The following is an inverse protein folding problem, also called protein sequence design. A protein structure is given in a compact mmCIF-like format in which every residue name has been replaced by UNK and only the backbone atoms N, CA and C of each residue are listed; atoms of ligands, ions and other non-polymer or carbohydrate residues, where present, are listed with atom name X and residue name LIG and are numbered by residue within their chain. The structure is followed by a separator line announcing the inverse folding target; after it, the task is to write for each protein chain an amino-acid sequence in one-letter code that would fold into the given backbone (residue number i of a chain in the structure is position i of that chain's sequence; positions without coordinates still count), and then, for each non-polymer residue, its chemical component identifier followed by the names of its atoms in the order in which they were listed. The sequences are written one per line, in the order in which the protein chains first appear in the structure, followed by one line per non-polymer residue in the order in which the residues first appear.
data_IF_886318986706
#
_entry.id   IF_886318986706
#
_cell.length_a   1.000
_cell.length_b   1.000
_cell.length_c   1.000
_cell.angle_alpha   90.00
_cell.angle_beta   90.00
_cell.angle_gamma   90.00
#
_symmetry.space_group_name_H-M   'P 1'
#
loop_
_entity.id
_entity.type
_entity.pdbx_description
1 polymer ?
#
# COMPACT_ATOMS: atom_id res chain seq x y z
N UNK A 1 28.26 22.23 -31.77
CA UNK A 1 27.69 22.58 -30.52
C UNK A 1 25.98 21.59 -30.60
N UNK A 2 24.94 21.90 -31.73
CA UNK A 2 23.64 21.73 -31.86
C UNK A 2 23.55 19.77 -31.65
N UNK A 3 24.47 19.02 -32.19
CA UNK A 3 24.30 17.53 -32.22
C UNK A 3 24.46 17.25 -30.78
N UNK A 4 24.93 17.49 -29.85
CA UNK A 4 25.15 17.18 -28.51
C UNK A 4 24.12 17.76 -27.76
N UNK A 5 23.13 18.64 -28.20
CA UNK A 5 21.54 18.99 -27.64
C UNK A 5 20.76 18.12 -28.13
N UNK A 6 20.31 17.83 -29.19
CA UNK A 6 19.55 16.79 -30.19
C UNK A 6 20.03 15.28 -29.41
N UNK A 7 21.31 14.57 -28.88
CA UNK A 7 21.63 13.27 -28.42
C UNK A 7 20.89 13.56 -26.83
N UNK A 8 21.35 14.95 -26.46
CA UNK A 8 20.62 14.88 -25.17
C UNK A 8 19.24 14.67 -24.33
N UNK A 9 18.75 15.54 -25.45
CA UNK A 9 17.06 15.91 -25.33
C UNK A 9 16.51 14.26 -26.48
N UNK A 10 17.43 13.57 -27.12
CA UNK A 10 16.86 12.09 -27.63
C UNK A 10 16.88 11.20 -26.00
N UNK A 11 18.13 11.32 -25.40
CA UNK A 11 18.58 10.52 -24.67
C UNK A 11 17.50 10.59 -23.27
N UNK A 12 17.08 12.25 -22.87
CA UNK A 12 16.14 12.62 -22.05
C UNK A 12 14.41 12.07 -22.37
N UNK A 13 14.16 12.12 -23.74
CA UNK A 13 12.99 11.50 -23.90
C UNK A 13 12.54 10.26 -23.84
N UNK A 14 13.59 9.46 -24.31
CA UNK A 14 13.45 7.74 -23.89
C UNK A 14 13.67 7.11 -22.35
N UNK A 15 14.17 8.39 -21.51
CA UNK A 15 14.03 7.62 -20.18
C UNK A 15 12.54 8.27 -19.46
N UNK A 16 12.09 9.34 -19.80
CA UNK A 16 10.86 9.65 -19.64
C UNK A 16 9.69 8.42 -20.52
N UNK A 17 9.93 8.32 -21.33
CA UNK A 17 9.10 6.86 -21.54
C UNK A 17 9.16 5.26 -21.17
N UNK A 18 10.38 5.52 -20.55
CA UNK A 18 10.71 3.78 -19.13
C UNK A 18 10.18 4.27 -18.05
N UNK A 19 9.51 5.24 -17.77
CA UNK A 19 9.43 5.93 -16.59
C UNK A 19 7.68 5.36 -16.19
N UNK A 20 7.21 5.04 -17.35
CA UNK A 20 5.97 4.29 -16.97
C UNK A 20 6.09 2.93 -16.17
N UNK A 21 6.15 3.08 -14.89
CA UNK A 21 5.79 1.66 -14.08
C UNK A 21 4.28 0.81 -14.66
N UNK A 22 4.63 -0.09 -14.59
CA UNK A 22 2.88 -0.81 -15.10
C UNK A 22 2.03 -0.60 -13.93
N UNK A 23 0.91 -0.52 -14.54
CA UNK A 23 0.04 0.06 -14.10
C UNK A 23 -0.93 -0.94 -13.20
N UNK A 24 -0.75 -2.13 -13.33
CA UNK A 24 -1.68 -3.05 -12.87
C UNK A 24 -0.81 -3.01 -10.85
N UNK A 25 -2.28 -3.30 -10.12
CA UNK A 25 -2.12 -3.24 -8.83
C UNK A 25 -3.30 -3.72 -7.97
N UNK A 26 -2.79 -4.58 -7.35
CA UNK A 26 -3.42 -5.50 -6.54
C UNK A 26 -4.31 -4.73 -5.04
N UNK A 27 -5.16 -4.76 -5.11
CA UNK A 27 -6.29 -4.04 -4.03
C UNK A 27 -6.37 -5.07 -2.81
N UNK A 28 -5.69 -4.96 -1.83
CA UNK A 28 -6.53 -5.92 -0.58
C UNK A 28 -7.47 -5.35 0.24
N UNK A 29 -8.45 -5.96 0.38
CA UNK A 29 -9.98 -5.45 1.39
C UNK A 29 -10.13 -6.16 2.36
N UNK A 30 -9.93 -5.73 4.00
CA UNK A 30 -10.47 -6.43 5.03
C UNK A 30 -12.33 -6.87 4.56
N UNK A 31 -12.29 -5.48 3.71
CA UNK A 31 -14.47 -5.90 4.04
C UNK A 31 -15.36 -5.55 2.15
N UNK A 32 -15.67 -5.64 1.63
CA UNK A 32 -16.30 -5.17 -0.03
C UNK A 32 -16.54 -3.63 0.21
N UNK A 33 -17.22 -3.06 1.65
CA UNK A 33 -17.56 -1.86 1.50
C UNK A 33 -16.37 -0.77 1.39
N UNK A 34 -15.11 -1.24 2.07
CA UNK A 34 -14.00 -0.35 1.96
C UNK A 34 -14.07 0.28 0.96
N UNK A 35 -14.36 -0.85 -0.47
CA UNK A 35 -14.56 -0.30 -2.33
C UNK A 35 -15.64 1.40 -2.57
N UNK A 36 -16.62 0.77 -1.74
CA UNK A 36 -17.37 1.71 -2.08
C UNK A 36 -17.28 3.21 -1.07
N UNK A 37 -17.00 2.86 0.11
CA UNK A 37 -16.14 4.38 1.15
C UNK A 37 -15.18 4.97 0.60
N UNK A 38 -14.38 4.48 -0.10
CA UNK A 38 -12.98 4.64 -0.44
C UNK A 38 -13.29 4.92 -1.99
N UNK A 39 -14.31 5.49 -2.75
CA UNK A 39 -14.97 5.03 -4.36
C UNK A 39 -13.88 6.29 -4.89
N UNK A 40 -13.81 7.27 -4.21
CA UNK A 40 -13.31 8.68 -4.74
C UNK A 40 -11.67 8.31 -4.80
N UNK A 41 -11.29 7.37 -4.08
CA UNK A 41 -9.29 7.45 -4.26
C UNK A 41 -9.84 6.51 -5.54
N UNK A 42 -10.14 5.19 -5.43
CA UNK A 42 -10.12 4.27 -6.51
C UNK A 42 -10.55 4.82 -7.62
N UNK A 43 -11.64 5.76 -7.90
CA UNK A 43 -11.63 6.15 -9.05
C UNK A 43 -10.45 7.31 -9.76
N UNK A 44 -10.29 8.44 -8.91
CA UNK A 44 -8.91 9.10 -9.28
C UNK A 44 -7.50 7.95 -9.18
N UNK A 45 -7.73 6.84 -8.64
CA UNK A 45 -6.70 6.02 -9.49
C UNK A 45 -6.37 5.43 -11.00
N UNK A 46 -8.17 4.99 -11.08
CA UNK A 46 -8.19 4.84 -12.34
C UNK A 46 -8.25 5.40 -13.52
N UNK A 47 -8.44 6.62 -12.94
CA UNK A 47 -8.30 8.07 -14.00
C UNK A 47 -7.20 8.36 -14.41
N UNK A 48 -6.45 7.93 -13.12
CA UNK A 48 -4.49 8.12 -13.48
C UNK A 48 -4.48 6.85 -14.65
N UNK A 49 -5.43 5.76 -14.66
CA UNK A 49 -4.77 4.92 -15.35
C UNK A 49 -4.32 3.75 -14.71
N UNK A 50 -4.59 3.31 -12.99
CA UNK A 50 -4.70 1.91 -12.45
C UNK A 50 -5.15 1.57 -12.61
N UNK A 51 -4.70 0.21 -12.98
CA UNK A 51 -5.81 -1.23 -12.93
C UNK A 51 -5.79 -1.87 -12.07
N UNK A 52 -6.83 -1.74 -11.25
CA UNK A 52 -7.19 -1.90 -9.52
C UNK A 52 -7.88 -3.10 -9.79
N UNK A 53 -7.26 -4.61 -9.55
CA UNK A 53 -7.67 -5.81 -8.91
C UNK A 53 -7.97 -5.59 -7.35
N UNK A 54 -9.35 -6.22 -6.88
CA UNK A 54 -9.76 -6.04 -5.72
C UNK A 54 -9.90 -7.47 -5.21
N UNK A 55 -9.12 -7.92 -4.29
CA UNK A 55 -9.19 -9.43 -3.59
C UNK A 55 -8.96 -9.16 -1.95
N UNK A 56 -9.89 -9.97 -1.73
CA UNK A 56 -10.05 -9.96 -0.10
C UNK A 56 -8.72 -10.57 0.40
N UNK A 57 -8.27 -9.66 2.08
CA UNK A 57 -6.97 -9.96 2.42
C UNK A 57 -6.98 -11.14 2.73
N UNK A 58 -7.82 -12.26 2.95
CA UNK A 58 -7.67 -13.55 3.44
C UNK A 58 -7.82 -14.26 2.58
N UNK A 59 -8.22 -13.94 0.92
CA UNK A 59 -8.62 -15.06 0.11
C UNK A 59 -7.27 -15.94 -0.26
N UNK A 60 -7.83 -17.39 0.00
CA UNK A 60 -7.19 -18.59 -0.36
C UNK A 60 -5.93 -18.55 -1.76
N UNK A 61 -6.67 -17.73 -2.64
CA UNK A 61 -5.65 -17.68 -4.34
C UNK A 61 -5.23 -16.66 -4.74
N UNK A 62 -4.67 -15.96 -2.80
CA UNK A 62 -4.10 -14.87 -3.56
C UNK A 62 -2.37 -15.12 -3.38
N UNK A 63 -1.96 -14.62 -4.95
CA UNK A 63 -0.50 -15.14 -5.51
C UNK A 63 0.18 -13.42 -5.92
N UNK A 64 0.94 -13.04 -5.19
CA UNK A 64 1.68 -11.91 -5.83
C UNK A 64 2.44 -12.40 -6.57
N UNK A 65 3.40 -13.54 -7.26
CA UNK A 65 4.22 -13.82 -8.06
C UNK A 65 4.07 -15.07 -8.20
N UNK A 66 4.61 -15.45 -9.56
CA UNK A 66 4.39 -17.25 -10.04
C UNK A 66 6.06 -17.16 -10.73
N UNK A 67 6.77 -18.46 -10.57
CA UNK A 67 7.92 -18.50 -11.58
C UNK A 67 8.82 -17.40 -11.95
N UNK A 68 8.89 -16.56 -10.80
CA UNK A 68 9.66 -15.72 -10.65
C UNK A 68 9.44 -14.28 -11.05
N UNK A 69 8.21 -14.43 -11.54
CA UNK A 69 7.80 -12.90 -12.27
C UNK A 69 6.39 -12.65 -11.56
N UNK A 70 6.65 -11.51 -11.19
CA UNK A 70 5.44 -10.36 -10.22
C UNK A 70 4.09 -10.23 -11.63
N UNK A 71 3.13 -10.37 -10.98
CA UNK A 71 1.55 -10.30 -11.67
C UNK A 71 1.05 -8.55 -11.31
N UNK A 72 1.97 -7.92 -10.42
CA UNK A 72 1.56 -6.89 -10.09
C UNK A 72 2.54 -5.79 -10.18
N UNK A 73 2.72 -4.61 -9.83
CA UNK A 73 3.89 -3.58 -9.91
C UNK A 73 3.18 -3.01 -8.53
N UNK A 74 2.79 -2.85 -8.62
CA UNK A 74 1.83 -1.82 -7.06
C UNK A 74 0.74 -2.83 -6.10
N UNK A 75 1.26 -3.16 -5.14
CA UNK A 75 -0.24 -3.61 -3.77
C UNK A 75 -0.38 -2.50 -2.57
N UNK A 76 -1.74 -2.48 -2.63
CA UNK A 76 -2.28 -1.41 -1.68
C UNK A 76 -3.35 -2.43 -0.80
N UNK A 77 -2.82 -2.37 0.86
CA UNK A 77 -3.18 -3.13 1.67
C UNK A 77 -4.09 -2.04 2.68
N UNK A 78 -5.76 -2.06 2.14
CA UNK A 78 -6.66 -1.44 2.88
C UNK A 78 -7.47 -2.67 4.10
N UNK A 79 -6.44 -3.50 4.50
CA UNK A 79 -7.26 -4.30 5.53
C UNK A 79 -6.53 -3.69 7.00
N UNK A 80 -6.48 -3.02 7.31
CA UNK A 80 -6.18 -2.43 8.90
C UNK A 80 -6.00 -3.53 10.33
N UNK A 81 -6.98 -4.59 9.97
CA UNK A 81 -7.20 -5.68 11.30
C UNK A 81 -6.79 -6.95 10.55
N UNK A 82 -5.69 -6.55 9.51
CA UNK A 82 -5.33 -8.19 9.10
C UNK A 82 -4.82 -8.61 10.13
N UNK A 83 -5.19 -10.30 10.82
CA UNK A 83 -3.54 -10.45 11.60
C UNK A 83 -2.82 -11.83 10.27
N UNK A 84 -3.41 -12.39 9.50
CA UNK A 84 -2.33 -13.35 8.18
C UNK A 84 -2.82 -13.65 6.84
N UNK A 85 -2.42 -13.34 6.14
CA UNK A 85 -2.58 -12.95 4.88
C UNK A 85 -2.96 -14.55 4.24
N UNK A 86 -3.80 -14.56 2.95
CA UNK A 86 -4.54 -15.58 2.59
C UNK A 86 -3.22 -16.46 1.64
N UNK A 87 -3.50 -17.40 1.31
CA UNK A 87 -2.81 -18.00 -0.03
C UNK A 87 -1.63 -18.21 -0.06
N UNK A 88 -0.71 -17.68 -1.13
CA UNK A 88 0.65 -17.66 -0.76
C UNK A 88 1.70 -16.57 -0.41
N UNK A 89 0.45 -15.68 -0.07
CA UNK A 89 1.23 -14.02 0.33
C UNK A 89 1.45 -14.03 1.89
N UNK A 90 2.39 -13.53 2.34
CA UNK A 90 3.10 -13.86 3.58
C UNK A 90 4.02 -12.21 3.93
N UNK A 91 4.58 -12.20 5.06
CA UNK A 91 5.60 -10.84 5.64
C UNK A 91 6.61 -10.97 4.63
N UNK A 92 7.17 -12.54 4.08
CA UNK A 92 8.43 -12.21 3.64
C UNK A 92 8.47 -12.42 2.30
N UNK A 93 7.31 -12.69 1.19
CA UNK A 93 6.86 -12.67 -0.27
C UNK A 93 6.71 -10.84 -0.20
N UNK A 94 5.86 -10.12 0.77
CA UNK A 94 5.67 -8.70 0.09
C UNK A 94 7.51 -8.57 1.13
N UNK A 95 7.90 -8.53 1.72
CA UNK A 95 9.21 -8.06 1.45
C UNK A 95 9.94 -8.31 0.51
N UNK A 96 9.72 -9.27 -0.01
CA UNK A 96 10.90 -9.31 -1.21
C UNK A 96 10.67 -8.84 -2.53
N UNK A 97 8.91 -8.53 -2.64
CA UNK A 97 8.80 -8.08 -3.51
C UNK A 97 8.97 -6.55 -3.60
N UNK A 98 9.00 -5.72 -1.86
CA UNK A 98 9.78 -4.04 -2.10
C UNK A 98 11.22 -4.05 -2.44
N UNK A 99 11.96 -4.83 -1.77
CA UNK A 99 13.03 -5.16 -2.28
C UNK A 99 13.79 -5.87 -4.10
N UNK A 100 12.55 -6.20 -4.45
CA UNK A 100 12.54 -6.34 -5.89
C UNK A 100 11.86 -5.30 -6.64
N UNK A 101 11.45 -4.17 -5.95
CA UNK A 101 10.91 -2.68 -6.82
C UNK A 101 9.89 -2.72 -6.83
N UNK A 102 9.02 -3.79 -6.30
CA UNK A 102 7.49 -3.41 -6.33
C UNK A 102 6.83 -2.17 -5.29
N UNK A 103 5.99 -1.04 -5.45
CA UNK A 103 5.38 -0.23 -4.69
C UNK A 103 4.30 -0.95 -3.91
N UNK A 104 4.35 -0.62 -2.35
CA UNK A 104 3.35 -0.86 -1.43
C UNK A 104 3.21 0.27 -0.70
N UNK A 105 1.66 0.16 -0.31
CA UNK A 105 0.89 1.15 0.22
C UNK A 105 -0.28 0.65 0.94
N UNK A 106 0.32 0.71 2.57
CA UNK A 106 -0.61 -0.31 3.73
C UNK A 106 -1.70 0.98 4.49
N UNK A 107 -2.85 0.79 4.79
CA UNK A 107 -3.01 1.67 6.53
C UNK A 107 -3.15 0.89 7.36
N UNK A 108 -2.91 1.38 8.37
CA UNK A 108 -2.96 1.16 9.65
C UNK A 108 -4.12 2.23 10.66
N UNK A 109 -4.40 1.56 11.61
CA UNK A 109 -5.28 2.31 12.72
C UNK A 109 -5.24 1.88 14.16
N UNK A 110 -5.68 2.21 14.87
CA UNK A 110 -5.69 2.29 16.37
C UNK A 110 -5.87 0.57 16.79
N UNK A 111 -6.66 -0.08 15.39
CA UNK A 111 -6.48 -1.40 15.65
C UNK A 111 -5.98 -1.99 14.30
N UNK A 112 -4.52 -1.70 14.51
CA UNK A 112 -3.41 -2.62 13.12
C UNK A 112 -3.23 -3.94 13.89
N UNK A 113 -3.73 -4.67 12.61
CA UNK A 113 -3.19 -5.88 12.63
C UNK A 113 -1.60 -6.39 12.72
N UNK A 114 -1.51 -7.29 13.61
CA UNK A 114 -0.03 -8.14 13.72
C UNK A 114 1.00 -8.25 12.35
N UNK A 115 0.15 -8.91 11.37
CA UNK A 115 0.67 -8.68 9.85
C UNK A 115 1.30 -7.37 9.41
N UNK A 116 0.44 -6.61 9.08
CA UNK A 116 0.92 -4.90 9.29
C UNK A 116 1.78 -4.36 10.24
N UNK A 117 2.22 -4.74 11.68
CA UNK A 117 3.23 -4.20 12.38
C UNK A 117 4.38 -5.14 12.06
N UNK A 118 3.87 -6.36 11.22
CA UNK A 118 5.45 -7.12 11.55
C UNK A 118 6.10 -6.48 9.80
N UNK A 119 5.07 -6.31 9.02
CA UNK A 119 5.48 -5.64 7.61
C UNK A 119 6.32 -4.37 7.94
N UNK A 120 6.03 -3.99 9.01
CA UNK A 120 6.00 -2.09 8.98
C UNK A 120 7.74 -2.40 9.62
N UNK A 121 7.64 -3.57 10.64
CA UNK A 121 9.02 -3.57 10.94
C UNK A 121 10.23 -4.31 10.20
N UNK A 122 9.92 -5.11 9.43
CA UNK A 122 10.91 -5.23 8.21
C UNK A 122 11.29 -4.36 7.96
N UNK A 123 10.16 -3.61 7.54
CA UNK A 123 10.77 -1.54 7.08
C UNK A 123 11.03 -0.78 7.93
N UNK A 124 11.54 -1.15 8.86
CA UNK A 124 12.07 -0.28 10.15
C UNK A 124 11.05 0.78 10.53
N UNK A 125 9.85 -0.08 10.64
CA UNK A 125 8.95 0.80 11.37
C UNK A 125 8.16 0.03 12.28
N UNK A 126 8.56 1.05 13.25
CA UNK A 126 7.86 0.31 15.54
C UNK A 126 6.06 1.25 15.16
N UNK A 127 5.37 -0.02 14.59
CA UNK A 127 3.98 0.29 15.31
C UNK A 127 3.15 -0.41 16.41
N UNK A 128 2.67 0.99 17.26
CA UNK A 128 2.06 1.13 18.25
C UNK A 128 1.46 -0.26 18.85
N UNK A 129 1.18 -0.30 19.91
CA UNK A 129 0.21 -1.00 20.30
C UNK A 129 -1.15 -1.14 20.16
N UNK A 130 -2.08 -2.50 19.98
CA UNK A 130 -3.51 -2.25 19.62
C UNK A 130 -3.95 -1.02 20.79
N UNK A 131 -4.93 -0.32 20.15
CA UNK A 131 -6.25 0.65 20.81
C UNK A 131 -5.06 1.74 21.65
N UNK A 132 -3.77 1.66 20.97
CA UNK A 132 -3.04 2.99 21.09
C UNK A 132 -3.57 4.10 20.22
N UNK A 133 -3.84 5.31 20.26
CA UNK A 133 -4.30 6.51 19.42
C UNK A 133 -3.49 7.90 19.58
N UNK A 134 -3.15 8.43 18.77
CA UNK A 134 -2.42 9.69 18.64
C UNK A 134 -3.36 10.65 19.55
N UNK A 135 -2.95 11.85 20.21
CA UNK A 135 -3.88 12.46 21.16
C UNK A 135 -2.84 13.76 21.04
N UNK A 136 -3.75 15.02 20.36
CA UNK A 136 -3.41 16.13 20.48
C UNK A 136 -4.23 17.00 21.39
N UNK A 137 -4.07 17.84 22.33
CA UNK A 137 -4.93 18.87 23.33
C UNK A 137 -4.62 19.91 22.73
N UNK A 138 -3.97 20.54 21.38
CA UNK A 138 -4.28 21.82 20.83
C UNK A 138 -5.20 21.58 19.96
N UNK A 139 -4.60 21.04 18.54
CA UNK A 139 -5.19 20.59 17.40
C UNK A 139 -6.26 19.54 17.63
N UNK A 140 -7.58 19.61 18.49
CA UNK A 140 -8.25 18.64 18.30
C UNK A 140 -9.86 19.16 17.47
N UNK A 141 -10.24 18.49 16.85
CA UNK A 141 -11.77 18.80 16.13
C UNK A 141 -12.65 18.59 16.92
N UNK A 142 -13.44 19.09 17.52
CA UNK A 142 -15.07 19.20 18.30
C UNK A 142 -15.93 18.04 18.28
N UNK A 143 -15.96 17.65 16.95
CA UNK A 143 -16.68 16.26 16.71
C UNK A 143 -15.57 15.17 17.11
N UNK A 144 -14.38 15.17 17.56
CA UNK A 144 -13.83 14.25 18.29
C UNK A 144 -14.41 13.80 19.72
N UNK A 145 -14.73 12.29 19.78
CA UNK A 145 -15.21 11.51 20.64
C UNK A 145 -14.22 12.03 22.23
N UNK A 146 -13.03 12.37 21.82
CA UNK A 146 -11.97 12.51 22.92
C UNK A 146 -11.51 11.27 23.66
N UNK A 147 -11.40 10.01 22.79
CA UNK A 147 -11.01 8.58 23.22
C UNK A 147 -9.87 8.90 24.10
N UNK A 148 -9.88 9.37 25.58
CA UNK A 148 -8.47 9.68 26.65
C UNK A 148 -8.53 7.99 26.63
N UNK A 149 -7.27 7.79 26.96
CA UNK A 149 -6.20 6.54 27.88
C UNK A 149 -5.24 7.33 28.88
N UNK A 150 -5.50 7.08 30.06
CA UNK A 150 -4.17 7.17 30.83
C UNK A 150 -3.11 6.36 30.63
N UNK A 151 -1.93 6.94 30.40
CA UNK A 151 -0.64 6.55 30.63
C UNK A 151 -0.06 6.59 32.04
N UNK A 152 -0.35 5.47 32.77
CA UNK A 152 0.03 4.26 34.04
C UNK A 152 1.64 5.25 33.69
#
# INVERSE_FOLDING_TARGET
MLIKYYLCSILTLSLAAFANASKETLVLLNNLVIKETHSILFNTLKERGYHLTFKSADDPTLVLSKYGKYFYENLIIFAPTVQEFGGSLSIETITQFIDDGGNVLFTGGVSTGSALRELAAECGFEVTEENSSLIDHLNFDASDSGKVIKTY
#
